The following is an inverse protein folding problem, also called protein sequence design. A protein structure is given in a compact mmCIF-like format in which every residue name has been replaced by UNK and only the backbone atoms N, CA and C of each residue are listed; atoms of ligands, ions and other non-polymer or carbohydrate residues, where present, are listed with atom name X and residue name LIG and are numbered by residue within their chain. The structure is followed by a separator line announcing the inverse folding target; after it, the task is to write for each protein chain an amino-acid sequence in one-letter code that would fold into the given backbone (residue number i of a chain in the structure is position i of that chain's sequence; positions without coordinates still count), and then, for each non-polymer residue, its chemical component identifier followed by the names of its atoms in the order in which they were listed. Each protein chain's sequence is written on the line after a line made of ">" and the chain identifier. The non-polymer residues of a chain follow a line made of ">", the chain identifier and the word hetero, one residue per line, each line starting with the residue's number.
data_IF_878541009943
#
_entry.id   IF_878541009943
#
_cell.length_a   1.000
_cell.length_b   1.000
_cell.length_c   1.000
_cell.angle_alpha   90.00
_cell.angle_beta   90.00
_cell.angle_gamma   90.00
#
_symmetry.space_group_name_H-M   'P 1'
#
loop_
_entity.id
_entity.type
_entity.pdbx_description
1 polymer ?
#
# COMPACT_ATOMS: atom_id res chain seq x y z
N UNK A 1 2.87 -17.21 -13.03
CA UNK A 1 2.07 -15.93 -13.38
C UNK A 1 1.90 -15.41 -14.69
N UNK A 2 0.97 -16.17 -15.25
CA UNK A 2 0.57 -15.26 -16.55
C UNK A 2 0.35 -14.31 -16.61
N UNK A 3 0.99 -13.02 -17.14
CA UNK A 3 0.93 -11.89 -17.63
C UNK A 3 -0.39 -11.49 -17.90
N UNK A 4 -1.51 -11.61 -17.21
CA UNK A 4 -2.91 -10.94 -17.87
C UNK A 4 -3.13 -9.75 -18.02
N UNK A 5 -2.42 -9.12 -19.06
CA UNK A 5 -3.30 -7.16 -20.07
C UNK A 5 -4.33 -6.82 -19.39
N UNK A 6 -5.43 -7.56 -19.13
CA UNK A 6 -6.67 -6.76 -18.70
C UNK A 6 -7.02 -6.80 -17.31
N UNK A 7 -6.29 -8.12 -16.17
CA UNK A 7 -6.49 -8.01 -15.19
C UNK A 7 -4.94 -6.79 -14.58
N UNK A 8 -4.08 -6.54 -14.96
CA UNK A 8 -3.22 -5.40 -15.29
C UNK A 8 -3.88 -4.32 -15.30
N UNK A 9 -4.87 -3.89 -16.33
CA UNK A 9 -5.62 -2.52 -16.36
C UNK A 9 -6.20 -2.46 -15.16
N UNK A 10 -7.04 -3.31 -15.36
CA UNK A 10 -8.59 -3.07 -13.94
C UNK A 10 -7.80 -2.77 -12.36
N UNK A 11 -6.54 -3.25 -12.10
CA UNK A 11 -5.19 -3.20 -10.94
C UNK A 11 -4.73 -1.15 -10.93
N UNK A 12 -4.71 -0.87 -12.03
CA UNK A 12 -3.80 0.53 -12.28
C UNK A 12 -4.80 1.58 -11.29
N UNK A 13 -5.68 1.67 -11.58
CA UNK A 13 -6.52 2.75 -10.34
C UNK A 13 -6.72 2.36 -9.23
N UNK A 14 -6.42 1.20 -8.55
CA UNK A 14 -6.43 0.79 -7.33
C UNK A 14 -5.12 0.78 -6.92
N UNK A 15 -4.30 0.41 -7.69
CA UNK A 15 -2.81 1.24 -7.45
C UNK A 15 -2.20 2.42 -6.98
N UNK A 16 -2.76 3.35 -7.94
CA UNK A 16 -2.32 4.61 -8.00
C UNK A 16 -2.98 5.36 -7.13
N UNK A 17 -4.54 5.06 -6.72
CA UNK A 17 -5.27 5.53 -5.91
C UNK A 17 -4.53 4.85 -4.26
N UNK A 18 -4.38 3.73 -4.17
CA UNK A 18 -3.76 3.44 -2.93
C UNK A 18 -2.73 4.10 -2.86
N UNK A 19 -1.80 3.73 -3.60
CA UNK A 19 -0.34 4.34 -3.54
C UNK A 19 -0.04 5.92 -2.86
N UNK A 20 -1.19 6.85 -3.81
CA UNK A 20 -1.33 7.95 -3.43
C UNK A 20 -2.44 8.42 -1.75
N UNK A 21 -2.66 7.42 -1.81
CA UNK A 21 -3.80 8.03 -0.69
C UNK A 21 -2.92 7.39 0.80
N UNK A 22 -1.95 6.53 0.74
CA UNK A 22 -0.64 5.90 1.48
C UNK A 22 -0.10 6.95 2.05
N UNK A 23 0.81 7.70 0.69
CA UNK A 23 1.51 8.92 1.18
C UNK A 23 1.52 9.76 1.16
N UNK A 24 -0.16 10.37 0.75
CA UNK A 24 -0.89 11.41 1.04
C UNK A 24 -0.99 11.70 3.10
N UNK A 25 -1.41 10.02 3.42
CA UNK A 25 -1.41 9.78 4.94
C UNK A 25 -0.58 10.24 5.79
N UNK A 26 0.27 9.82 5.00
CA UNK A 26 1.59 9.63 5.87
C UNK A 26 2.52 11.41 5.68
N UNK A 27 2.29 12.60 5.11
CA UNK A 27 2.21 13.61 5.26
C UNK A 27 1.30 14.05 5.48
N UNK A 28 0.20 13.68 6.00
CA UNK A 28 -1.26 14.46 6.95
C UNK A 28 -0.84 13.92 8.53
N UNK A 29 -0.67 12.86 8.31
CA UNK A 29 -0.30 12.83 9.95
C UNK A 29 0.66 13.17 10.01
N UNK A 30 1.90 13.07 9.55
CA UNK A 30 3.33 14.56 10.34
C UNK A 30 3.17 15.48 10.40
N UNK A 31 2.26 16.24 9.43
CA UNK A 31 2.08 17.65 9.85
C UNK A 31 0.84 18.48 10.96
N UNK A 32 -0.34 17.35 11.13
CA UNK A 32 -1.08 17.39 12.53
C UNK A 32 -0.45 16.73 13.30
N UNK A 33 1.12 16.43 13.28
CA UNK A 33 1.56 16.59 14.53
C UNK A 33 2.58 17.44 14.77
N UNK A 34 2.77 18.31 13.68
CA UNK A 34 3.86 19.41 13.97
C UNK A 34 4.86 19.89 13.12
N UNK A 35 5.18 18.38 12.63
CA UNK A 35 5.72 18.21 11.12
C UNK A 35 5.56 18.97 9.61
N UNK A 36 5.78 20.21 9.78
CA UNK A 36 5.66 20.85 8.21
C UNK A 36 6.69 20.44 6.77
N UNK A 37 7.41 19.48 7.19
CA UNK A 37 8.29 19.15 6.31
C UNK A 37 7.72 18.56 4.83
N UNK A 38 6.80 18.02 4.90
CA UNK A 38 5.86 17.34 4.10
C UNK A 38 5.38 18.61 3.19
N UNK A 39 4.42 19.63 3.65
CA UNK A 39 4.25 20.54 3.36
C UNK A 39 4.53 21.45 2.71
N UNK A 40 5.87 21.49 3.10
CA UNK A 40 6.93 22.69 2.53
C UNK A 40 7.39 22.33 0.96
N UNK A 41 7.36 20.46 1.33
CA UNK A 41 8.12 19.87 -0.23
C UNK A 41 6.30 19.81 -1.03
N UNK A 42 5.39 19.92 -0.90
CA UNK A 42 4.28 20.08 -1.61
C UNK A 42 3.68 18.74 -1.84
N UNK A 43 3.88 17.97 -0.87
CA UNK A 43 3.64 16.58 -0.98
C UNK A 43 2.30 16.46 -0.18
N UNK A 44 1.60 17.67 0.93
CA UNK A 44 0.43 17.67 1.25
C UNK A 44 -0.58 17.67 0.68
N UNK A 45 -0.65 16.81 -0.65
CA UNK A 45 -1.73 16.76 -1.91
C UNK A 45 -1.91 15.79 -1.93
N UNK A 46 -3.63 15.24 -2.19
CA UNK A 46 -3.75 14.04 -3.09
C UNK A 46 -3.62 14.64 -4.88
N UNK A 47 -2.07 14.04 -5.36
CA UNK A 47 -1.86 14.67 -6.44
C UNK A 47 -0.78 13.07 -7.20
N UNK A 48 -1.27 12.40 -7.54
CA UNK A 48 -0.65 10.82 -8.35
C UNK A 48 0.82 11.31 -8.44
N UNK A 49 1.19 12.10 -9.03
CA UNK A 49 2.35 13.08 -10.04
C UNK A 49 3.25 13.08 -8.66
N UNK A 50 3.02 13.87 -7.50
CA UNK A 50 3.74 14.18 -6.24
C UNK A 50 3.97 12.71 -5.80
N UNK A 51 3.06 11.69 -5.30
CA UNK A 51 3.46 10.78 -4.64
C UNK A 51 4.34 9.02 -5.37
N UNK A 52 3.92 8.98 -6.27
CA UNK A 52 4.14 7.60 -7.60
C UNK A 52 5.68 8.47 -8.35
N UNK A 53 6.63 6.92 -8.07
CA UNK A 53 7.73 7.15 -8.25
C UNK A 53 7.74 6.24 -9.50
N UNK A 54 7.83 7.31 -11.03
CA UNK A 54 7.50 6.77 -12.20
C UNK A 54 8.27 4.93 -12.46
N UNK A 55 9.90 4.81 -12.10
CA UNK A 55 10.31 3.91 -11.60
C UNK A 55 9.76 2.68 -11.00
N UNK A 56 9.30 3.24 -9.71
CA UNK A 56 8.97 1.90 -9.23
C UNK A 56 7.29 1.81 -9.43
N UNK A 57 6.44 2.41 -10.21
CA UNK A 57 5.70 2.59 -10.62
C UNK A 57 5.47 1.30 -12.29
N UNK A 58 6.70 1.92 -12.78
CA UNK A 58 6.82 0.61 -14.03
C UNK A 58 7.47 -0.56 -13.58
N UNK A 59 8.22 -0.67 -12.60
CA UNK A 59 8.39 -1.86 -11.66
C UNK A 59 6.74 -2.64 -11.49
N UNK A 60 5.95 -2.27 -10.57
CA UNK A 60 4.53 -2.78 -10.23
C UNK A 60 3.82 -3.14 -11.69
N UNK A 61 3.72 -2.71 -12.70
CA UNK A 61 3.29 -3.41 -14.39
C UNK A 61 3.78 -4.36 -14.55
N UNK A 62 5.40 -4.34 -14.46
CA UNK A 62 5.82 -5.24 -15.20
C UNK A 62 6.26 -6.67 -14.28
N UNK A 63 6.55 -6.05 -12.97
CA UNK A 63 7.27 -6.90 -12.14
C UNK A 63 6.28 -7.57 -10.99
N UNK A 64 4.68 -6.69 -11.06
CA UNK A 64 3.92 -6.74 -9.74
C UNK A 64 4.65 -6.50 -8.41
N UNK A 65 5.70 -5.40 -8.40
CA UNK A 65 6.63 -5.33 -7.65
C UNK A 65 6.78 -4.00 -7.83
N UNK A 66 6.62 -3.28 -6.65
CA UNK A 66 7.75 -1.60 -6.95
C UNK A 66 7.68 -1.06 -5.70
N UNK A 67 7.87 0.76 -5.81
CA UNK A 67 7.62 1.70 -4.88
C UNK A 67 7.25 2.90 -5.02
N UNK A 68 6.80 3.60 -4.01
CA UNK A 68 6.07 5.08 -3.82
C UNK A 68 7.38 6.00 -4.15
N UNK A 69 7.12 6.86 -3.81
CA UNK A 69 7.98 8.20 -3.73
C UNK A 69 7.62 8.43 -2.26
N UNK A 70 8.96 8.01 -1.70
CA UNK A 70 8.53 8.29 -0.04
C UNK A 70 8.11 9.66 0.54
N UNK A 71 7.45 9.86 1.66
CA UNK A 71 7.34 11.22 2.06
C UNK A 71 8.22 11.64 3.30
N UNK A 72 8.79 12.35 3.25
CA UNK A 72 10.12 12.62 4.53
C UNK A 72 8.82 13.37 5.31
N UNK A 73 9.77 12.98 6.73
CA UNK A 73 9.21 14.04 7.90
C UNK A 73 10.44 14.44 8.52
N UNK A 74 10.85 15.17 9.68
CA UNK A 74 11.63 15.60 10.40
C UNK A 74 11.36 15.21 11.67
N UNK A 75 11.86 14.31 12.45
CA UNK A 75 11.57 13.63 13.90
C UNK A 75 11.95 14.80 15.07
N UNK A 76 12.55 16.09 14.85
CA UNK A 76 12.94 16.93 15.42
C UNK A 76 12.20 18.34 16.19
N UNK A 77 10.50 18.04 14.62
CA UNK A 77 9.53 19.18 14.54
C UNK A 77 8.16 18.18 15.61
N UNK A 78 8.27 17.09 15.54
CA UNK A 78 7.25 15.83 16.72
C UNK A 78 7.59 16.69 18.40
N UNK A 79 6.67 16.56 18.67
CA UNK A 79 6.53 16.79 19.98
C UNK A 79 6.78 15.67 20.90
N UNK A 80 6.19 14.15 20.39
CA UNK A 80 6.93 13.03 21.05
C UNK A 80 7.60 11.73 19.99
N UNK A 81 8.12 12.38 19.60
CA UNK A 81 9.13 11.70 18.15
C UNK A 81 9.02 10.17 18.61
N UNK A 82 8.99 9.70 19.28
CA UNK A 82 8.60 7.93 19.56
C UNK A 82 7.51 7.67 19.21
N UNK A 83 6.31 8.08 19.73
CA UNK A 83 4.97 7.81 19.39
C UNK A 83 4.20 8.20 18.16
N UNK A 84 4.93 9.63 17.76
CA UNK A 84 4.27 10.30 16.91
C UNK A 84 4.59 9.46 15.39
N UNK A 85 6.08 9.04 15.63
CA UNK A 85 6.75 8.25 14.39
C UNK A 85 6.16 7.08 13.91
N UNK A 86 5.19 6.26 14.97
CA UNK A 86 4.28 4.97 14.86
C UNK A 86 2.83 5.60 14.44
N UNK A 87 2.63 7.14 14.73
CA UNK A 87 1.36 7.35 14.35
C UNK A 87 1.57 7.48 12.68
N UNK A 88 2.65 8.15 12.44
CA UNK A 88 3.14 8.25 10.90
C UNK A 88 2.94 7.20 10.24
N UNK A 89 4.25 6.05 10.72
CA UNK A 89 4.30 5.11 10.19
C UNK A 89 2.83 4.04 9.46
N UNK A 90 2.15 4.04 10.69
CA UNK A 90 0.72 3.49 10.75
C UNK A 90 -0.16 4.09 9.64
N UNK A 91 -0.16 5.40 9.22
CA UNK A 91 -0.89 5.90 8.67
C UNK A 91 -1.63 5.54 7.15
N UNK A 92 -0.08 5.69 6.92
CA UNK A 92 -0.02 4.79 5.51
C UNK A 92 -0.89 3.48 5.14
N UNK A 93 -0.82 2.65 5.64
CA UNK A 93 -1.13 1.38 5.68
C UNK A 93 -2.41 1.00 6.35
N UNK A 94 -2.96 2.16 7.13
CA UNK A 94 -4.14 2.20 7.61
C UNK A 94 -5.22 2.45 6.96
N UNK A 95 -4.85 3.50 5.99
CA UNK A 95 -5.27 4.19 4.95
C UNK A 95 -5.97 3.63 3.63
N UNK A 96 -5.00 1.88 3.38
CA UNK A 96 -4.83 1.06 2.33
C UNK A 96 -5.57 0.41 2.95
N UNK A 97 -5.74 -0.26 4.50
CA UNK A 97 -6.50 -1.05 5.04
C UNK A 97 -8.28 -0.34 4.97
N UNK A 98 -8.59 0.99 5.09
CA UNK A 98 -9.38 1.74 5.11
C UNK A 98 -10.12 1.28 3.20
N UNK A 99 -9.38 1.77 2.29
CA UNK A 99 -9.95 1.79 1.35
C UNK A 99 -10.01 0.40 0.50
N UNK A 100 -9.19 -0.56 0.81
CA UNK A 100 -9.87 -1.89 0.59
C UNK A 100 -10.66 -2.54 1.30
N UNK A 101 -11.26 -2.10 3.01
CA UNK A 101 -12.37 -2.61 3.10
C UNK A 101 -13.76 -1.71 2.22
N UNK A 102 -13.27 -0.73 2.20
CA UNK A 102 -14.42 -0.11 1.59
C UNK A 102 -14.79 -0.28 0.13
N UNK A 103 -13.88 -0.54 -0.59
CA UNK A 103 -14.08 -0.97 -2.03
C UNK A 103 -14.66 -2.60 -1.81
N UNK A 104 -14.61 -3.63 -1.17
CA UNK A 104 -14.48 -4.86 -0.83
C UNK A 104 -16.49 -4.76 -0.50
N UNK A 105 -16.74 -3.99 0.61
CA UNK A 105 -18.41 -3.84 1.10
C UNK A 105 -18.94 -3.07 0.07
N UNK A 106 -18.27 -2.38 -1.74
CA UNK A 106 -19.04 -1.93 -2.58
C UNK A 106 -18.94 -3.29 -3.29
N UNK A 107 -17.89 -3.57 -3.33
CA UNK A 107 -18.43 -5.36 -4.56
C UNK A 107 -19.20 -6.12 -3.68
N UNK A 108 -19.24 -6.48 -2.55
CA UNK A 108 -20.60 -7.19 -1.96
C UNK A 108 -21.94 -6.60 -1.98
N UNK A 109 -21.93 -5.08 -1.74
CA UNK A 109 -23.37 -4.77 -2.21
C UNK A 109 -23.52 -5.18 -4.03
N UNK A 110 -22.67 -4.70 -4.71
CA UNK A 110 -22.89 -4.95 -6.18
C UNK A 110 -23.27 -6.33 -6.62
N UNK A 111 -22.71 -7.65 -5.49
CA UNK A 111 -22.88 -8.75 -5.85
C UNK A 111 -24.06 -8.70 -5.35
N UNK A 112 -25.15 -8.52 -4.32
CA UNK A 112 -25.90 -8.50 -3.56
C UNK A 112 -27.72 -7.63 -4.26
N UNK A 113 -27.16 -6.89 -4.95
CA UNK A 113 -27.94 -5.69 -5.67
C UNK A 113 -28.66 -7.06 -6.81
N UNK A 114 -28.20 -8.33 -7.50
CA UNK A 114 -28.43 -9.03 -8.11
C UNK A 114 -28.79 -8.55 -9.61
N UNK A 115 -28.23 -7.40 -9.96
CA UNK A 115 -28.06 -6.68 -11.29
C UNK A 115 -28.08 -7.36 -11.95
N UNK A 116 -29.54 -7.69 -12.93
CA UNK A 116 -29.34 -8.52 -14.18
C UNK A 116 -29.61 -7.37 -15.63
N UNK A 117 -28.63 -6.57 -15.91
CA UNK A 117 -28.25 -6.17 -17.24
C UNK A 117 -28.48 -6.90 -18.47
N UNK A 118 -29.32 -6.50 -19.14
CA UNK A 118 -29.42 -7.03 -20.22
C UNK A 118 -29.14 -6.86 -21.83
N UNK A 119 -28.80 -5.60 -21.07
CA UNK A 119 -27.60 -4.81 -22.37
C UNK A 119 -26.07 -4.95 -22.64
N UNK A 120 -25.87 -5.36 -23.51
CA UNK A 120 -24.59 -5.57 -23.37
C UNK A 120 -23.39 -4.38 -23.44
N UNK A 121 -23.96 -3.66 -23.85
CA UNK A 121 -23.02 -1.55 -23.29
C UNK A 121 -22.71 -1.76 -21.98
N UNK A 122 -23.89 -2.11 -21.26
CA UNK A 122 -23.97 -1.82 -19.58
C UNK A 122 -23.38 -3.06 -18.93
N UNK A 123 -23.56 -4.27 -19.41
CA UNK A 123 -22.96 -5.26 -18.63
C UNK A 123 -21.35 -5.03 -18.90
N UNK A 124 -20.95 -4.57 -19.96
CA UNK A 124 -19.55 -4.70 -19.91
C UNK A 124 -19.05 -3.27 -18.90
N UNK A 125 -19.48 -2.31 -18.44
CA UNK A 125 -19.18 -1.11 -17.99
C UNK A 125 -19.44 -1.90 -16.39
N UNK A 126 -20.69 -2.47 -15.72
CA UNK A 126 -20.64 -3.24 -14.63
C UNK A 126 -19.68 -4.06 -14.33
N UNK A 127 -19.69 -4.41 -15.43
CA UNK A 127 -18.12 -5.69 -15.26
C UNK A 127 -17.04 -5.49 -14.79
N UNK A 128 -16.54 -4.06 -15.85
CA UNK A 128 -15.02 -2.87 -15.86
C UNK A 128 -15.09 -2.61 -14.06
N UNK A 129 -16.12 -2.02 -13.56
CA UNK A 129 -16.52 -1.41 -12.21
C UNK A 129 -16.11 -2.57 -11.47
N UNK A 130 -16.63 -3.62 -11.09
CA UNK A 130 -17.31 -4.84 -10.51
C UNK A 130 -15.46 -4.91 -9.97
N UNK A 131 -14.82 -5.24 -11.33
CA UNK A 131 -13.29 -5.80 -11.20
C UNK A 131 -12.34 -4.43 -10.90
N UNK A 132 -12.49 -3.72 -11.43
CA UNK A 132 -11.69 -2.00 -10.36
C UNK A 132 -11.68 -2.23 -9.56
N UNK A 133 -12.74 -1.94 -8.84
CA UNK A 133 -13.19 -2.26 -7.29
C UNK A 133 -12.90 -3.70 -6.26
N UNK A 134 -12.77 -4.91 -7.00
CA UNK A 134 -12.24 -6.06 -6.48
C UNK A 134 -11.19 -5.69 -6.69
N UNK A 135 -10.15 -5.33 -7.85
CA UNK A 135 -8.79 -5.61 -7.84
C UNK A 135 -8.37 -3.98 -6.58
N UNK A 136 -8.75 -2.86 -6.89
CA UNK A 136 -8.76 -2.22 -5.43
C UNK A 136 -8.63 -2.79 -4.39
N UNK A 137 -9.97 -2.97 -3.77
CA UNK A 137 -9.77 -3.95 -2.61
C UNK A 137 -8.25 -5.30 -2.35
N UNK A 138 -8.69 -6.16 -2.77
CA UNK A 138 -7.23 -6.91 -2.99
C UNK A 138 -6.04 -6.18 -2.98
N UNK A 139 -5.49 -5.45 -3.97
CA UNK A 139 -4.38 -4.91 -3.52
C UNK A 139 -4.35 -3.83 -2.31
N UNK A 140 -5.02 -3.20 -2.07
CA UNK A 140 -5.00 -2.27 -0.86
C UNK A 140 -4.91 -3.46 0.69
N UNK A 141 -5.72 -4.18 0.30
CA UNK A 141 -4.96 -5.12 1.81
C UNK A 141 -3.97 -5.67 1.63
N UNK A 142 -3.87 -5.83 0.26
CA UNK A 142 -2.26 -6.42 0.49
C UNK A 142 -1.12 -5.78 0.58
N UNK A 143 -0.90 -4.08 0.09
CA UNK A 143 -0.19 -3.13 0.64
C UNK A 143 -0.46 -2.88 2.26
N UNK A 144 -1.67 -3.20 2.59
CA UNK A 144 -1.85 -2.95 4.27
C UNK A 144 -0.96 -3.93 4.82
N UNK A 145 -0.98 -5.55 4.56
CA UNK A 145 -0.34 -6.70 5.16
C UNK A 145 0.90 -6.09 5.13
N UNK A 146 1.16 -6.00 3.77
CA UNK A 146 2.96 -5.56 3.08
C UNK A 146 3.57 -4.93 4.16
N UNK A 147 3.04 -3.66 4.35
CA UNK A 147 3.65 -2.55 4.97
C UNK A 147 3.40 -2.56 6.38
N UNK A 148 2.54 -3.41 7.22
CA UNK A 148 2.88 -3.83 8.64
C UNK A 148 3.82 -4.56 9.25
N UNK A 149 4.32 -5.29 7.89
CA UNK A 149 5.47 -6.51 8.30
C UNK A 149 6.67 -5.81 8.88
N UNK A 150 7.09 -6.23 10.13
CA UNK A 150 8.62 -5.56 10.61
C UNK A 150 9.98 -6.06 10.10
N UNK A 151 9.60 -5.68 8.67
CA UNK A 151 10.84 -5.62 7.82
C UNK A 151 11.21 -4.11 7.20
N UNK A 152 11.95 -4.13 7.24
CA UNK A 152 12.80 -2.74 6.56
C UNK A 152 12.85 -2.72 5.50
N UNK A 153 12.31 -2.02 3.89
CA UNK A 153 12.20 -0.54 4.43
C UNK A 153 10.49 -0.09 5.16
N UNK A 154 10.09 -1.48 5.36
CA UNK A 154 8.17 -1.01 5.52
C UNK A 154 7.59 -0.29 6.52
N UNK A 155 6.71 0.06 6.39
CA UNK A 155 6.71 1.39 7.73
C UNK A 155 6.33 0.22 8.88
N UNK A 156 5.65 -0.78 8.99
CA UNK A 156 5.89 -1.74 10.23
C UNK A 156 7.43 -2.24 11.23
N UNK A 157 8.41 -1.34 10.50
CA UNK A 157 9.60 -1.61 11.20
C UNK A 157 9.61 -0.39 11.49
N UNK A 158 9.42 0.64 11.44
CA UNK A 158 9.49 2.12 12.15
C UNK A 158 8.39 1.86 13.59
N UNK A 159 7.62 1.31 13.47
CA UNK A 159 6.53 0.66 15.08
C UNK A 159 7.46 0.28 15.54
N UNK A 160 8.10 -0.87 14.85
CA UNK A 160 9.14 -2.12 15.96
C UNK A 160 10.26 -1.52 16.15
N UNK A 161 11.09 -0.80 15.45
CA UNK A 161 12.21 0.07 16.08
C UNK A 161 11.83 1.18 17.20
N UNK A 162 10.66 1.97 17.22
CA UNK A 162 10.51 2.90 17.79
C UNK A 162 9.93 2.44 19.72
N UNK A 163 9.85 0.81 19.78
CA UNK A 163 9.85 0.66 21.16
C UNK A 163 11.38 -0.04 21.27
N UNK A 164 12.42 0.22 20.21
CA UNK A 164 13.72 0.03 20.45
C UNK A 164 14.33 1.05 20.97
N UNK A 165 15.63 1.03 22.10
CA UNK A 165 16.50 2.14 22.17
C UNK A 165 17.46 1.78 21.62
N UNK A 166 17.60 2.11 19.93
CA UNK A 166 18.99 1.92 18.97
C UNK A 166 19.28 3.26 18.90
N UNK A 167 20.61 3.51 18.62
CA UNK A 167 21.41 4.39 17.97
C UNK A 167 20.78 4.42 16.76
N UNK A 168 21.45 6.25 16.06
CA UNK A 168 20.96 5.94 14.87
C UNK A 168 21.54 5.43 13.53
N UNK A 169 22.61 4.82 14.38
CA UNK A 169 23.46 4.36 13.45
C UNK A 169 23.32 2.75 13.36
N UNK A 170 22.39 2.37 14.70
CA UNK A 170 22.12 1.21 14.28
C UNK A 170 21.16 0.74 13.80
N UNK A 171 19.92 1.68 14.23
CA UNK A 171 19.15 2.30 13.15
C UNK A 171 19.13 2.03 11.53
N UNK A 172 19.99 2.88 11.25
CA UNK A 172 20.76 3.42 9.69
C UNK A 172 20.90 1.61 8.98
N UNK A 173 21.51 0.73 10.09
CA UNK A 173 22.33 -0.60 9.86
C UNK A 173 21.12 -1.41 9.20
N UNK A 174 20.21 -1.50 10.29
CA UNK A 174 18.97 -1.85 10.12
C UNK A 174 18.47 -1.89 9.17
N UNK A 175 18.24 -0.42 8.73
CA UNK A 175 17.22 -0.46 7.66
C UNK A 175 17.93 -1.09 6.37
N UNK A 176 19.13 -0.48 6.08
CA UNK A 176 19.87 -0.99 4.99
C UNK A 176 20.11 -2.59 4.47
N UNK A 177 20.38 -2.98 5.78
CA UNK A 177 20.74 -5.13 5.56
C UNK A 177 19.14 -5.33 5.32
N UNK A 178 17.92 -4.74 6.19
CA UNK A 178 16.87 -5.17 5.80
C UNK A 178 15.79 -4.70 4.87
N UNK A 179 16.41 -3.77 3.78
CA UNK A 179 15.98 -3.65 2.50
C UNK A 179 16.79 -4.45 1.94
N UNK A 180 18.28 -4.86 1.74
CA UNK A 180 18.98 -6.00 1.03
C UNK A 180 17.81 -7.21 1.39
N UNK A 181 17.78 -7.84 2.67
CA UNK A 181 16.90 -8.55 2.58
C UNK A 181 15.29 -8.60 2.30
N UNK A 182 14.85 -8.11 2.49
CA UNK A 182 13.40 -8.06 1.84
C UNK A 182 13.83 -8.40 -0.06
N UNK A 183 15.04 -7.13 -0.82
CA UNK A 183 14.99 -7.53 -1.94
C UNK A 183 15.33 -9.34 -2.43
N UNK A 184 16.14 -9.77 -1.79
CA UNK A 184 16.25 -10.96 -1.65
C UNK A 184 15.47 -11.69 -1.44
N UNK A 185 14.67 -11.71 -0.52
CA UNK A 185 13.43 -12.47 -0.41
C UNK A 185 11.98 -12.34 -1.49
N UNK A 186 12.46 -11.55 -2.12
CA UNK A 186 11.05 -10.69 -3.29
C UNK A 186 12.28 -11.70 -4.09
N UNK A 187 13.21 -11.94 -4.79
CA UNK A 187 13.69 -12.46 -5.60
C UNK A 187 13.89 -13.56 -5.44
N UNK A 188 13.62 -14.46 -3.74
CA UNK A 188 13.95 -15.77 -3.90
C UNK A 188 12.29 -16.46 -3.94
N UNK A 189 11.21 -16.07 -4.00
CA UNK A 189 10.02 -16.45 -4.06
C UNK A 189 9.92 -15.81 -5.52
N UNK A 190 10.17 -15.22 -6.23
CA UNK A 190 10.18 -15.31 -7.57
C UNK A 190 10.73 -16.56 -8.62
N UNK A 191 12.24 -16.57 -7.92
CA UNK A 191 13.06 -17.73 -8.54
C UNK A 191 12.39 -19.46 -8.20
N UNK A 192 12.05 -19.69 -7.11
CA UNK A 192 11.62 -20.78 -6.58
C UNK A 192 9.91 -21.12 -6.57
N UNK A 193 9.31 -19.76 -6.80
CA UNK A 193 7.64 -20.29 -6.78
C UNK A 193 7.03 -20.18 -5.45
N UNK A 194 7.75 -20.28 -4.46
CA UNK A 194 7.37 -20.32 -3.02
C UNK A 194 7.18 -19.20 -2.20
N UNK A 195 6.11 -19.29 -1.92
CA UNK A 195 5.76 -18.05 -1.05
C UNK A 195 6.07 -17.77 0.25
N UNK A 196 7.14 -16.96 0.46
CA UNK A 196 7.46 -16.88 2.07
C UNK A 196 6.97 -16.05 2.64
N UNK A 197 6.24 -15.09 1.90
CA UNK A 197 5.12 -14.00 3.09
C UNK A 197 3.60 -14.67 1.79
N UNK A 198 2.85 -15.40 2.44
CA UNK A 198 1.53 -15.48 2.10
C UNK A 198 0.97 -14.25 2.07
N UNK A 199 1.06 -13.34 1.75
CA UNK A 199 0.19 -12.07 1.75
C UNK A 199 -1.43 -12.29 0.71
N UNK A 200 -1.20 -12.82 -0.50
CA UNK A 200 -2.42 -13.78 -1.18
C UNK A 200 -3.26 -14.25 -0.90
N UNK A 201 -2.33 -15.32 0.02
CA UNK A 201 -3.44 -16.32 0.77
C UNK A 201 -4.48 -15.47 2.00
N UNK A 202 -4.07 -14.95 2.60
CA UNK A 202 -4.40 -14.01 3.63
C UNK A 202 -5.37 -13.13 2.90
N UNK A 203 -5.02 -11.79 1.68
CA UNK A 203 -5.73 -11.23 1.37
C UNK A 203 -7.28 -12.10 0.47
N UNK A 204 -7.10 -13.09 -0.10
CA UNK A 204 -7.90 -14.06 -0.14
C UNK A 204 -8.99 -14.69 1.05
N UNK A 205 -8.49 -14.63 2.12
CA UNK A 205 -9.22 -15.44 3.37
C UNK A 205 -10.18 -14.25 3.59
N UNK A 206 -9.59 -13.07 3.51
CA UNK A 206 -10.33 -11.71 4.05
C UNK A 206 -11.78 -11.61 2.97
N UNK A 207 -11.14 -11.81 1.42
CA UNK A 207 -12.09 -11.34 0.48
C UNK A 207 -13.56 -12.89 0.90
N UNK A 208 -13.40 -13.54 0.95
CA UNK A 208 -13.53 -14.93 0.67
C UNK A 208 -14.64 -14.94 2.14
N UNK A 209 -13.89 -14.06 3.56
CA UNK A 209 -15.48 -14.07 4.53
C UNK A 209 -16.25 -12.95 4.18
N UNK A 210 -15.82 -12.11 3.39
CA UNK A 210 -16.53 -11.00 3.06
C UNK A 210 -18.04 -11.15 1.79
N UNK A 211 -17.38 -12.23 1.20
CA UNK A 211 -17.61 -12.17 -0.62
C UNK A 211 -18.67 -13.33 -0.52
#
# INVERSE_FOLDING_TARGET
>A
MHFDIIDTLYSLPGIVIGLTLHEYCHALAAYELGDGTAKADGRLVFDPLKHIDPIGFLFIVIAGFGWAKPVSFDPRNLAHPRRDRVIIALAGPLSNLALGIVSLFIVKAFRLAGIHISSLPLFAVYKTVFYVLLYTATINLGLFIFNILPIPPLDGSHVFFSGMNLSKEKEARFMQWGTFALFALIAAERATGIDFIPIGAFVNKIVSLVL
#
